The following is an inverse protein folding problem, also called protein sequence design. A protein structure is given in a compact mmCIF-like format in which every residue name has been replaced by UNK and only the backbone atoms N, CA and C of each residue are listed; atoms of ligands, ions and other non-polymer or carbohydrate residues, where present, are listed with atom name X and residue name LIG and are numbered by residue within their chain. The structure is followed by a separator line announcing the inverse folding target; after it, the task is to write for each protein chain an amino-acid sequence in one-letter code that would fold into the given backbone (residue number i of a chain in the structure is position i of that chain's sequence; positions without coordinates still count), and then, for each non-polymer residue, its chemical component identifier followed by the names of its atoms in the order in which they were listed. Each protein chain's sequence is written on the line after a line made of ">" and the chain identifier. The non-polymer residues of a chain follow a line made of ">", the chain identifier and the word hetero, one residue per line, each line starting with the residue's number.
data_IF_938854534147
#
_entry.id   IF_938854534147
#
_cell.length_a   1.000
_cell.length_b   1.000
_cell.length_c   1.000
_cell.angle_alpha   90.00
_cell.angle_beta   90.00
_cell.angle_gamma   90.00
#
_symmetry.space_group_name_H-M   'P 1'
#
loop_
_entity.id
_entity.type
_entity.pdbx_description
1 polymer ?
#
# COMPACT_ATOMS: atom_id res chain seq x y z
N UNK A 1 6.36 -9.39 10.73
CA UNK A 1 4.95 -8.72 11.24
C UNK A 1 4.26 -7.88 10.12
N UNK A 2 2.81 -8.06 10.04
CA UNK A 2 2.19 -8.14 8.81
C UNK A 2 2.07 -5.82 9.13
N UNK A 3 2.74 -5.53 7.51
CA UNK A 3 3.05 -4.12 7.58
C UNK A 3 1.51 -3.62 7.47
N UNK A 4 0.34 -3.71 7.58
CA UNK A 4 -0.74 -3.10 7.44
C UNK A 4 -1.42 -3.16 8.43
N UNK A 5 -1.18 -4.25 9.46
CA UNK A 5 -1.57 -4.21 11.22
C UNK A 5 -0.39 -2.92 11.68
N UNK A 6 0.67 -2.99 10.99
CA UNK A 6 1.27 -1.41 12.06
C UNK A 6 1.15 -0.37 11.67
N UNK A 7 0.12 -0.14 9.91
CA UNK A 7 -0.61 1.11 9.67
C UNK A 7 -1.81 1.59 11.33
N UNK A 8 -2.55 -0.14 11.11
CA UNK A 8 -3.37 0.18 12.22
C UNK A 8 -3.04 0.49 13.13
N UNK A 9 -1.82 0.09 14.23
CA UNK A 9 -1.39 0.20 15.16
C UNK A 9 -0.78 1.57 15.64
N UNK A 10 -0.43 2.41 13.85
CA UNK A 10 0.05 4.19 14.39
C UNK A 10 -0.99 4.93 13.80
N UNK A 11 -2.50 4.54 13.78
CA UNK A 11 -3.83 5.39 13.75
C UNK A 11 -3.29 5.69 12.22
N UNK A 12 -2.52 5.33 11.10
CA UNK A 12 -2.45 5.86 9.97
C UNK A 12 -3.76 5.37 9.05
N UNK A 13 -3.98 4.50 9.62
CA UNK A 13 -5.21 3.75 8.35
C UNK A 13 -6.06 3.29 9.69
N UNK A 14 -7.61 2.96 9.63
CA UNK A 14 -8.57 2.72 10.21
C UNK A 14 -9.20 1.36 10.04
N UNK A 15 -9.96 0.82 10.49
CA UNK A 15 -10.95 -0.69 9.88
C UNK A 15 -11.74 -0.17 9.09
N UNK A 16 -12.27 1.03 8.83
CA UNK A 16 -13.06 1.57 8.12
C UNK A 16 -12.41 1.75 6.34
N UNK A 17 -11.18 1.51 6.54
CA UNK A 17 -10.23 2.12 4.76
C UNK A 17 -10.24 0.66 4.25
N UNK A 18 -10.61 -0.74 5.19
CA UNK A 18 -10.95 -1.36 4.39
C UNK A 18 -12.19 -2.02 3.25
N UNK A 19 -11.87 -2.36 2.13
CA UNK A 19 -13.11 -2.46 1.11
C UNK A 19 -14.15 -3.89 1.77
N UNK A 20 -15.28 -3.68 2.17
CA UNK A 20 -16.07 -4.70 2.32
C UNK A 20 -16.44 -4.48 3.99
N UNK A 21 -16.58 -5.72 4.89
CA UNK A 21 -17.26 -5.36 5.92
C UNK A 21 -15.87 -5.88 7.36
N UNK A 22 -15.54 -4.89 7.66
CA UNK A 22 -14.63 -4.77 8.46
C UNK A 22 -13.77 -5.99 9.47
N UNK A 23 -15.87 -6.48 9.90
CA UNK A 23 -15.38 -7.82 11.08
C UNK A 23 -15.29 -9.03 10.06
N UNK A 24 -15.06 -9.17 9.10
CA UNK A 24 -15.04 -10.56 8.42
C UNK A 24 -13.50 -10.05 7.80
N UNK A 25 -12.95 -9.07 7.56
CA UNK A 25 -11.62 -8.51 7.08
C UNK A 25 -10.44 -8.64 8.16
N UNK A 26 -10.95 -8.84 9.84
CA UNK A 26 -10.14 -8.42 10.58
C UNK A 26 -10.46 -9.52 11.40
N UNK A 27 -10.82 -10.56 11.31
CA UNK A 27 -11.05 -11.85 12.41
C UNK A 27 -9.99 -11.93 13.88
N UNK A 28 -10.18 -11.52 14.72
CA UNK A 28 -9.23 -11.68 15.82
C UNK A 28 -7.65 -10.77 15.77
N UNK A 29 -8.09 -10.24 15.25
CA UNK A 29 -6.66 -9.33 15.42
C UNK A 29 -5.82 -9.63 13.80
N UNK A 30 -6.38 -10.61 13.08
CA UNK A 30 -5.76 -10.87 11.57
C UNK A 30 -6.14 -9.98 10.58
N UNK A 31 -5.47 -9.67 9.67
CA UNK A 31 -5.86 -9.10 8.55
C UNK A 31 -5.88 -10.16 7.45
N UNK A 32 -7.20 -10.65 6.82
CA UNK A 32 -6.97 -11.53 5.80
C UNK A 32 -6.33 -10.99 4.20
N UNK A 33 -5.99 -12.40 4.28
CA UNK A 33 -5.29 -12.55 2.96
C UNK A 33 -6.09 -11.91 1.44
N UNK A 34 -5.79 -11.14 0.72
CA UNK A 34 -6.47 -10.23 -0.19
C UNK A 34 -7.10 -9.33 -0.22
N UNK A 35 -7.46 -9.26 1.43
CA UNK A 35 -8.04 -7.73 1.71
C UNK A 35 -7.45 -6.34 1.34
N UNK A 36 -8.46 -5.95 0.63
CA UNK A 36 -8.07 -4.44 -0.21
C UNK A 36 -8.05 -3.29 0.72
N UNK A 37 -7.18 -2.40 0.92
CA UNK A 37 -7.50 -1.48 1.94
C UNK A 37 -6.77 0.05 0.87
N UNK A 38 -7.42 1.44 1.32
CA UNK A 38 -7.16 2.10 0.75
C UNK A 38 -6.31 3.51 1.86
N UNK A 39 -5.20 3.57 1.21
CA UNK A 39 -4.07 4.35 1.63
C UNK A 39 -4.61 5.70 1.36
N UNK A 40 -4.69 6.67 2.59
CA UNK A 40 -5.17 7.64 2.12
C UNK A 40 -4.34 8.66 1.59
N UNK A 41 -2.83 8.49 1.43
CA UNK A 41 -2.00 9.04 0.73
C UNK A 41 -0.42 8.30 0.70
N UNK A 42 0.24 8.21 -0.58
CA UNK A 42 1.81 7.90 -0.44
C UNK A 42 2.24 8.93 -1.45
N UNK A 43 3.50 8.62 -1.14
CA UNK A 43 4.72 10.45 -0.94
C UNK A 43 5.62 9.66 -1.20
N UNK A 44 6.11 10.19 -2.42
CA UNK A 44 7.73 10.08 -3.43
C UNK A 44 8.63 11.09 -3.33
N UNK A 45 9.00 11.74 -2.98
CA UNK A 45 9.97 13.09 -2.59
C UNK A 45 9.06 14.57 -2.72
N UNK A 46 8.37 15.64 -3.77
CA UNK A 46 7.64 16.17 -3.46
C UNK A 46 6.33 15.40 -3.84
N UNK A 47 6.28 14.66 -4.60
CA UNK A 47 4.64 14.45 -5.48
C UNK A 47 4.17 13.26 -4.67
N UNK A 48 2.31 13.76 -4.14
CA UNK A 48 2.01 12.93 -3.51
C UNK A 48 0.58 12.47 -4.22
N UNK A 49 0.37 10.92 -4.07
CA UNK A 49 -0.91 10.78 -4.75
C UNK A 49 -1.82 10.52 -3.20
N UNK A 50 -2.99 10.63 -3.60
CA UNK A 50 -3.90 9.96 -2.47
C UNK A 50 -4.99 8.99 -2.56
N UNK A 51 -5.67 8.34 -2.00
CA UNK A 51 -6.80 7.12 -2.64
C UNK A 51 -6.24 5.82 -3.28
N UNK A 52 -4.96 5.26 -2.36
CA UNK A 52 -4.02 4.34 -3.42
C UNK A 52 -5.04 2.80 -3.09
N UNK A 53 -5.27 2.33 -3.43
CA UNK A 53 -5.84 0.95 -3.16
C UNK A 53 -4.83 0.00 -3.28
N UNK A 54 -4.37 -0.58 -2.24
CA UNK A 54 -3.45 -1.59 -1.58
C UNK A 54 -3.77 -3.09 -1.17
N UNK A 55 -3.73 -4.59 -1.63
CA UNK A 55 -3.77 -5.56 -1.59
C UNK A 55 -2.55 -5.87 -0.37
N UNK A 56 -3.82 -6.56 1.13
CA UNK A 56 -2.46 -7.32 2.02
C UNK A 56 -2.66 -8.83 1.92
N UNK A 57 -1.09 -9.42 1.44
CA UNK A 57 -0.24 -10.13 1.25
C UNK A 57 0.10 -10.98 2.10
N UNK A 58 -0.23 -11.68 2.89
CA UNK A 58 0.20 -12.05 4.34
C UNK A 58 1.66 -12.47 3.91
N UNK A 59 2.97 -12.49 4.69
CA UNK A 59 3.85 -13.36 4.74
C UNK A 59 4.59 -13.23 3.47
N UNK A 60 4.37 -11.69 3.03
CA UNK A 60 5.06 -11.46 1.99
C UNK A 60 6.71 -10.81 2.71
N UNK A 61 7.77 -10.64 1.82
CA UNK A 61 9.05 -10.59 2.57
C UNK A 61 9.50 -8.83 2.18
N UNK A 62 8.46 -8.52 1.32
CA UNK A 62 8.71 -6.94 1.03
C UNK A 62 7.26 -5.91 1.94
N UNK A 63 7.59 -5.12 2.60
CA UNK A 63 6.46 -4.45 3.11
C UNK A 63 5.80 -3.89 2.29
N UNK A 64 5.55 -3.56 1.04
CA UNK A 64 5.14 -2.78 -0.32
C UNK A 64 5.80 -2.86 -1.62
N UNK A 65 4.63 -3.45 -2.28
CA UNK A 65 5.12 -3.44 -3.38
C UNK A 65 3.98 -2.67 -4.17
N UNK A 66 5.09 -2.28 -5.11
CA UNK A 66 4.22 -0.77 -6.15
C UNK A 66 4.27 -1.38 -7.50
N UNK A 67 2.90 -1.67 -8.02
CA UNK A 67 3.23 -1.79 -10.02
C UNK A 67 3.29 -0.58 -10.70
N UNK A 68 3.43 -0.83 -11.77
CA UNK A 68 3.19 0.00 -12.76
C UNK A 68 1.94 0.88 -12.57
N UNK A 69 0.91 0.77 -12.13
CA UNK A 69 -0.31 1.60 -12.20
C UNK A 69 -0.30 2.57 -11.42
N UNK A 70 0.09 1.70 -9.81
CA UNK A 70 0.32 3.02 -8.69
C UNK A 70 1.41 4.03 -9.17
N UNK A 71 2.39 3.58 -9.50
CA UNK A 71 4.12 4.45 -10.06
C UNK A 71 3.60 5.40 -11.33
N UNK A 72 2.38 4.95 -12.07
CA UNK A 72 2.22 5.88 -12.89
C UNK A 72 1.30 6.94 -12.45
N UNK A 73 0.60 6.94 -11.35
CA UNK A 73 -0.01 8.24 -11.17
C UNK A 73 0.68 9.65 -10.27
N UNK A 74 2.28 8.75 -9.87
CA UNK A 74 3.39 9.70 -9.96
C UNK A 74 4.15 10.28 -10.90
N UNK A 75 3.38 9.88 -12.14
CA UNK A 75 3.49 10.59 -13.68
C UNK A 75 4.58 9.42 -14.18
N UNK A 76 5.17 9.55 -15.88
CA UNK A 76 6.20 9.15 -16.44
C UNK A 76 6.67 8.47 -15.84
N UNK A 77 7.55 7.43 -16.00
CA UNK A 77 8.53 6.94 -15.03
C UNK A 77 9.24 5.53 -16.32
N UNK A 78 11.07 6.05 -15.38
CA UNK A 78 11.55 5.21 -16.19
C UNK A 78 12.25 4.58 -14.86
N UNK A 79 12.74 3.21 -15.10
CA UNK A 79 13.62 2.48 -13.94
C UNK A 79 14.70 1.78 -14.94
N UNK A 80 15.82 2.27 -14.19
CA UNK A 80 17.31 1.71 -14.90
C UNK A 80 17.40 0.85 -13.94
N UNK A 81 18.04 -0.49 -14.30
CA UNK A 81 17.88 -1.63 -13.07
C UNK A 81 19.66 -1.73 -12.79
N UNK A 82 20.30 -1.07 -13.56
CA UNK A 82 21.86 -0.74 -13.54
C UNK A 82 22.33 0.32 -12.47
N UNK A 83 21.56 1.47 -12.38
CA UNK A 83 22.02 2.42 -11.40
C UNK A 83 20.92 1.96 -10.31
N UNK A 84 20.13 0.90 -10.43
CA UNK A 84 18.79 0.97 -9.52
C UNK A 84 18.27 1.96 -9.21
N UNK A 85 17.44 2.64 -10.36
CA UNK A 85 16.91 4.41 -9.99
C UNK A 85 15.64 4.07 -10.95
N UNK A 86 14.62 4.55 -9.75
CA UNK A 86 13.34 5.29 -10.48
C UNK A 86 13.55 6.71 -10.81
N UNK A 87 13.13 7.27 -11.83
CA UNK A 87 13.23 8.14 -12.51
C UNK A 87 12.23 8.76 -13.05
N UNK A 88 11.40 9.97 -12.42
CA UNK A 88 10.17 10.75 -12.64
C UNK A 88 9.77 11.85 -13.17
N UNK A 89 9.31 11.71 -14.53
CA UNK A 89 9.03 13.56 -15.19
C UNK A 89 8.35 14.26 -14.58
#
# INVERSE_FOLDING_TARGET
>A
MDAALDLLKQNIISKNDFHGNPEEIIPEGQIKRGAVLTLPSLRIGKKIIYDIDVMVEPKQDEKLILNNEVLLRFGAFTINEETREIIFE
#
